data_IF_558895566354
#
_entry.id   IF_558895566354
#
_cell.length_a   1.000
_cell.length_b   1.000
_cell.length_c   1.000
_cell.angle_alpha   90.00
_cell.angle_beta   90.00
_cell.angle_gamma   90.00
#
_symmetry.space_group_name_H-M   'P 1'
#
loop_
_entity.id
_entity.type
_entity.pdbx_description
1 polymer ?
#
# COMPACT_ATOMS: atom_id res chain seq x y z
N UNK A 1 -11.63 2.63 5.53
CA UNK A 1 -9.92 2.05 5.47
C UNK A 1 -9.48 0.49 5.16
N UNK A 2 -9.04 -0.18 4.76
CA UNK A 2 -8.58 -1.65 4.32
C UNK A 2 -7.26 -2.04 5.30
N UNK A 3 -7.55 -3.05 5.80
CA UNK A 3 -6.04 -3.63 6.65
C UNK A 3 -6.36 -4.75 6.46
N UNK A 4 -5.02 -5.74 6.22
CA UNK A 4 -4.81 -7.43 6.49
C UNK A 4 -3.74 -7.38 7.50
N UNK A 5 -4.16 -8.49 8.40
CA UNK A 5 -3.39 -9.67 9.70
C UNK A 5 -2.82 -10.68 9.13
N UNK A 6 -1.58 -10.97 9.71
CA UNK A 6 -1.57 -12.34 9.21
C UNK A 6 -0.69 -13.10 10.67
N UNK A 7 -0.54 -14.14 10.47
CA UNK A 7 0.61 -15.24 12.15
C UNK A 7 1.87 -14.46 12.20
N UNK A 8 2.57 -13.75 11.64
CA UNK A 8 3.53 -13.05 11.75
C UNK A 8 3.64 -11.78 12.08
N UNK A 9 2.90 -11.15 12.55
CA UNK A 9 2.58 -9.97 12.36
C UNK A 9 2.66 -9.50 14.24
N UNK A 10 3.30 -8.25 14.85
CA UNK A 10 2.90 -8.04 16.03
C UNK A 10 1.74 -7.51 16.90
N UNK A 11 1.46 -8.02 17.95
CA UNK A 11 -0.13 -8.15 18.52
C UNK A 11 -0.12 -6.06 18.96
N UNK A 12 1.64 -5.80 19.58
CA UNK A 12 1.76 -4.41 19.62
C UNK A 12 1.75 -3.45 18.71
N UNK A 13 2.97 -3.55 17.74
CA UNK A 13 2.52 -2.68 16.30
C UNK A 13 1.44 -2.83 15.73
N UNK A 14 0.62 -3.63 15.75
CA UNK A 14 -1.22 -3.66 15.13
C UNK A 14 -1.78 -3.26 15.77
N UNK A 15 -1.78 -3.02 17.15
CA UNK A 15 -2.70 -2.28 18.56
C UNK A 15 -2.28 -0.81 17.78
N UNK A 16 -0.91 -0.53 18.08
CA UNK A 16 -0.71 0.57 17.34
C UNK A 16 -0.71 1.52 16.19
N UNK A 17 -0.99 0.81 15.09
CA UNK A 17 -1.29 0.51 13.80
C UNK A 17 -3.17 1.04 13.44
N UNK A 18 -3.88 0.27 14.65
CA UNK A 18 -5.12 0.49 14.36
C UNK A 18 -5.59 2.10 15.25
N UNK A 19 -4.45 2.49 16.76
CA UNK A 19 -5.16 3.47 17.39
C UNK A 19 -4.64 4.73 16.34
N UNK A 20 -3.68 4.78 15.30
CA UNK A 20 -3.43 5.74 14.39
C UNK A 20 -4.34 5.75 12.84
N UNK A 21 -5.12 4.86 12.64
CA UNK A 21 -5.96 4.88 11.81
C UNK A 21 -7.82 5.01 12.53
N UNK A 22 -8.01 5.35 13.74
CA UNK A 22 -9.12 5.64 14.46
C UNK A 22 -8.81 6.53 15.70
N UNK A 23 -8.36 6.48 16.98
CA UNK A 23 -8.52 7.69 17.87
C UNK A 23 -7.90 8.50 17.51
N UNK A 24 -6.33 8.29 16.78
CA UNK A 24 -5.42 9.40 16.70
C UNK A 24 -5.84 10.32 15.59
N UNK A 25 -6.55 9.75 14.75
CA UNK A 25 -6.79 10.98 13.64
C UNK A 25 -8.00 12.09 13.49
N UNK A 26 -7.69 13.03 12.99
CA UNK A 26 -9.08 14.14 13.00
C UNK A 26 -9.70 13.60 12.09
N UNK A 27 -9.91 12.87 11.24
CA UNK A 27 -11.41 12.72 10.99
C UNK A 27 -11.14 10.80 10.50
N UNK A 28 -12.00 9.94 11.99
CA UNK A 28 -12.93 9.23 12.37
C UNK A 28 -13.39 8.60 10.78
N UNK A 29 -12.47 7.32 10.21
CA UNK A 29 -12.80 6.12 9.04
C UNK A 29 -14.47 5.74 9.34
N UNK A 30 -15.30 6.16 8.46
CA UNK A 30 -16.69 5.04 8.33
C UNK A 30 -17.02 3.63 8.30
N UNK A 31 -15.71 2.81 8.03
CA UNK A 31 -15.61 1.41 7.95
C UNK A 31 -13.71 0.82 7.63
N UNK A 32 -14.03 0.10 8.39
CA UNK A 32 -12.23 -0.42 8.21
C UNK A 32 -12.62 -2.04 8.26
N UNK A 33 -12.70 -1.97 7.38
CA UNK A 33 -12.38 -3.91 6.85
C UNK A 33 -11.34 -4.45 6.90
N UNK A 34 -11.58 -5.02 7.93
CA UNK A 34 -10.16 -6.42 8.53
C UNK A 34 -9.98 -7.12 8.12
N UNK A 35 -8.90 -7.45 7.18
CA UNK A 35 -8.72 -9.37 6.86
C UNK A 35 -7.76 -10.12 7.18
N UNK A 36 -8.13 -11.11 8.30
CA UNK A 36 -7.45 -11.49 8.94
C UNK A 36 -6.63 -12.90 8.07
N UNK A 37 -5.77 -13.17 7.58
CA UNK A 37 -5.37 -13.70 6.43
C UNK A 37 -4.70 -14.93 6.95
N UNK A 38 -5.65 -15.66 7.29
CA UNK A 38 -5.55 -17.06 7.74
C UNK A 38 -5.27 -17.14 9.37
N UNK A 39 -5.06 -17.96 10.18
CA UNK A 39 -4.39 -18.54 11.43
C UNK A 39 -3.75 -17.66 12.13
N UNK A 40 -4.09 -16.95 13.13
CA UNK A 40 -3.38 -15.79 13.55
C UNK A 40 -2.96 -16.45 15.48
N UNK A 41 -2.16 -15.74 15.84
CA UNK A 41 -2.08 -15.73 17.04
C UNK A 41 -2.81 -15.48 18.78
N UNK A 42 -3.28 -15.67 19.58
CA UNK A 42 -4.03 -15.35 20.44
C UNK A 42 -3.86 -13.62 20.81
N UNK A 43 -2.78 -13.05 21.15
CA UNK A 43 -2.40 -11.66 21.43
C UNK A 43 -3.30 -10.89 19.92
N UNK A 44 -2.80 -11.21 18.85
CA UNK A 44 -3.71 -10.43 17.67
C UNK A 44 -5.28 -10.47 17.69
N UNK A 45 -5.86 -11.72 18.17
CA UNK A 45 -7.12 -11.81 18.44
C UNK A 45 -7.76 -10.93 19.81
N UNK A 46 -6.69 -10.89 20.50
CA UNK A 46 -7.36 -9.85 21.67
C UNK A 46 -7.62 -8.55 21.12
N UNK A 47 -6.42 -8.00 20.28
CA UNK A 47 -6.61 -6.86 20.00
C UNK A 47 -7.76 -6.70 18.82
N UNK A 48 -7.89 -7.44 18.27
CA UNK A 48 -8.71 -7.57 17.52
C UNK A 48 -10.37 -7.39 17.70
N UNK A 49 -10.53 -8.21 18.98
CA UNK A 49 -11.59 -8.17 20.06
C UNK A 49 -11.53 -7.16 21.02
N UNK A 50 -10.39 -6.37 21.15
CA UNK A 50 -10.93 -5.32 21.66
C UNK A 50 -11.29 -3.70 21.10
N UNK A 51 -10.80 -3.95 20.14
CA UNK A 51 -11.35 -2.69 18.78
C UNK A 51 -12.72 -3.32 18.17
N UNK A 52 -13.19 -4.03 17.99
CA UNK A 52 -14.39 -4.23 17.56
C UNK A 52 -15.64 -4.44 18.38
N UNK A 53 -14.91 -4.57 19.73
CA UNK A 53 -16.07 -3.93 20.96
C UNK A 53 -16.20 -2.48 20.93
N UNK A 54 -14.64 -1.72 20.53
CA UNK A 54 -15.16 -0.36 21.32
C UNK A 54 -15.19 1.00 19.48
N UNK A 55 -15.42 0.03 18.39
CA UNK A 55 -15.82 0.77 17.29
C UNK A 55 -16.61 -0.34 16.79
N UNK A 56 -17.84 -0.11 16.09
CA UNK A 56 -18.69 -0.31 15.62
C UNK A 56 -18.45 -0.06 13.97
N UNK A 57 -17.41 0.45 13.37
CA UNK A 57 -17.13 0.68 12.30
C UNK A 57 -16.22 -0.64 11.32
N UNK A 58 -16.02 -1.75 12.33
CA UNK A 58 -14.98 -2.68 11.40
C UNK A 58 -15.44 -3.73 10.92
N UNK A 59 -15.13 -4.03 10.29
CA UNK A 59 -15.78 -5.29 9.06
C UNK A 59 -14.67 -6.43 8.92
N UNK A 60 -14.34 -7.58 10.04
CA UNK A 60 -13.96 -8.21 9.90
C UNK A 60 -14.18 -9.58 9.69
N UNK A 61 -13.17 -9.61 8.31
CA UNK A 61 -13.29 -11.12 7.25
C UNK A 61 -12.08 -11.99 7.75
N UNK A 62 -12.59 -13.60 8.19
CA UNK A 62 -11.37 -14.21 8.53
C UNK A 62 -11.42 -15.02 7.37
N UNK A 63 -10.36 -15.75 7.15
CA UNK A 63 -9.76 -16.58 5.88
C UNK A 63 -9.41 -18.06 7.08
N UNK A 64 -9.49 -18.66 6.13
CA UNK A 64 -9.15 -20.23 6.88
C UNK A 64 -7.58 -20.68 6.82
N UNK A 65 -6.83 -19.86 5.61
CA UNK A 65 -5.28 -20.17 5.65
C UNK A 65 -4.93 -18.98 5.26
N UNK A 66 -3.91 -18.91 4.97
CA UNK A 66 -3.12 -17.57 4.52
C UNK A 66 -3.32 -17.36 2.46
N UNK A 67 -3.46 -16.51 2.56
CA UNK A 67 -3.71 -16.67 0.63
C UNK A 67 -2.59 -15.37 0.32
N UNK A 68 -1.88 -14.59 1.05
CA UNK A 68 -1.11 -13.30 0.19
C UNK A 68 -1.77 -12.14 0.31
N UNK A 69 -0.63 -10.99 0.81
CA UNK A 69 -1.30 -9.88 0.93
C UNK A 69 -2.23 -9.32 -0.44
N UNK A 70 -1.89 -9.40 -1.49
CA UNK A 70 -2.55 -9.04 -2.58
C UNK A 70 -4.35 -9.56 -2.90
N UNK A 71 -4.24 -10.99 -2.12
CA UNK A 71 -5.51 -11.08 -2.44
C UNK A 71 -6.43 -11.01 -1.35
N UNK A 72 -5.66 -10.96 0.11
CA UNK A 72 -6.28 -10.30 0.94
C UNK A 72 -6.69 -8.99 1.30
N UNK A 73 -5.87 -7.70 0.35
CA UNK A 73 -6.61 -6.62 -0.03
C UNK A 73 -7.79 -6.61 -1.23
N UNK A 74 -7.50 -7.23 -2.20
CA UNK A 74 -8.20 -7.41 -3.09
C UNK A 74 -9.58 -8.03 -2.30
N UNK A 75 -9.98 -8.64 -1.59
CA UNK A 75 -10.78 -9.01 -0.79
C UNK A 75 -11.80 -8.14 0.15
N UNK A 76 -10.84 -7.17 1.12
CA UNK A 76 -11.23 -6.09 1.54
C UNK A 76 -12.03 -5.20 0.24
N UNK A 77 -11.03 -4.94 -0.10
CA UNK A 77 -11.75 -4.25 -1.55
C UNK A 77 -13.32 -4.42 -1.80
N UNK A 78 -13.07 -5.35 -2.14
CA UNK A 78 -14.80 -6.28 -2.39
C UNK A 78 -15.77 -6.09 -1.59
N UNK A 79 -15.35 -6.17 -0.60
CA UNK A 79 -16.36 -5.99 0.84
C UNK A 79 -16.60 -4.64 1.57
N UNK A 80 -15.78 -3.47 0.68
CA UNK A 80 -15.89 -2.28 1.14
C UNK A 80 -17.04 -1.56 0.81
N UNK A 81 -17.79 -0.74 1.54
CA UNK A 81 -19.03 -0.21 1.23
C UNK A 81 -18.84 0.99 0.25
N UNK A 82 -17.83 2.11 0.61
CA UNK A 82 -17.61 3.21 0.46
C UNK A 82 -17.03 3.42 -0.46
N UNK A 83 -16.79 4.61 -1.74
CA UNK A 83 -16.28 4.73 -2.67
C UNK A 83 -14.34 5.19 -2.43
N UNK A 84 -14.32 5.75 -1.49
CA UNK A 84 -12.87 6.13 -1.28
C UNK A 84 -12.30 4.96 -0.28
N UNK A 85 -11.12 4.42 -0.22
CA UNK A 85 -10.38 3.41 0.47
C UNK A 85 -8.82 4.16 0.57
N UNK A 86 -8.75 4.12 2.04
CA UNK A 86 -7.72 4.51 2.32
C UNK A 86 -6.71 2.75 2.79
N UNK A 87 -5.20 2.55 2.30
CA UNK A 87 -4.88 1.27 2.59
C UNK A 87 -3.85 1.50 3.61
N UNK A 88 -3.72 0.53 4.95
CA UNK A 88 -3.18 0.66 5.66
C UNK A 88 -2.11 -0.74 5.92
N UNK A 89 -0.84 -0.97 6.86
CA UNK A 89 -0.23 -1.94 6.78
C UNK A 89 -0.63 -2.30 8.43
N UNK A 90 -0.26 -3.56 9.01
CA UNK A 90 -0.55 -3.81 10.15
C UNK A 90 0.46 -3.18 11.04
N UNK A 91 1.73 -2.47 10.73
CA UNK A 91 3.35 -2.43 11.43
C UNK A 91 3.38 -1.26 11.40
N UNK A 92 2.78 -0.34 10.27
CA UNK A 92 2.89 1.35 10.69
C UNK A 92 2.23 2.43 11.20
N UNK A 93 2.54 3.54 10.88
CA UNK A 93 1.83 4.41 12.11
C UNK A 93 1.32 5.75 10.98
N UNK A 94 -0.49 5.82 10.88
CA UNK A 94 -0.67 6.94 10.07
C UNK A 94 -0.25 8.36 11.07
N UNK A 95 0.05 9.17 10.27
CA UNK A 95 -0.33 10.89 10.79
C UNK A 95 -1.45 10.91 11.36
N UNK A 96 -1.69 12.23 12.26
CA UNK A 96 -3.56 12.06 12.47
C UNK A 96 -4.02 12.90 11.80
N UNK A 97 -3.46 14.06 10.54
CA UNK A 97 -4.16 14.63 9.34
C UNK A 97 -4.05 14.19 8.44
N UNK A 98 -3.98 12.67 8.40
CA UNK A 98 -3.91 12.24 6.80
C UNK A 98 -4.67 11.58 6.17
N UNK A 99 -5.89 11.13 6.77
CA UNK A 99 -7.79 11.55 5.87
C UNK A 99 -8.25 12.61 5.96
N UNK A 100 -7.82 13.76 6.57
CA UNK A 100 -8.38 15.59 6.50
C UNK A 100 -7.73 15.67 5.20
N UNK A 101 -6.48 15.41 5.37
CA UNK A 101 -5.45 16.45 4.01
C UNK A 101 -5.92 15.22 3.04
N UNK A 102 -6.47 13.66 2.82
CA UNK A 102 -6.52 12.98 1.79
C UNK A 102 -7.64 13.83 1.10
N UNK A 103 -8.93 13.41 1.85
CA UNK A 103 -10.44 13.91 2.00
C UNK A 103 -10.20 15.23 1.22
N UNK A 104 -9.86 16.02 1.82
CA UNK A 104 -9.76 17.57 1.11
C UNK A 104 -8.92 17.71 0.13
N UNK A 105 -7.88 16.64 -0.98
CA UNK A 105 -7.89 16.70 -1.83
C UNK A 105 -8.57 16.23 -2.86
N UNK A 106 -9.00 15.32 -2.51
CA UNK A 106 -10.32 14.71 -3.40
C UNK A 106 -11.39 15.60 -3.68
N UNK A 107 -11.96 16.27 -2.64
CA UNK A 107 -12.76 17.09 -2.38
C UNK A 107 -12.22 18.24 -3.92
N UNK A 108 -10.85 18.82 -3.82
CA UNK A 108 -10.43 19.59 -4.57
C UNK A 108 -9.92 19.17 -5.74
N UNK A 109 -9.75 18.34 -6.05
CA UNK A 109 -9.20 17.78 -7.49
C UNK A 109 -10.03 16.25 -7.92
N UNK A 110 -11.44 15.76 -8.12
CA UNK A 110 -12.46 15.33 -8.15
C UNK A 110 -11.76 13.86 -9.21
N UNK A 111 -11.10 14.08 -10.32
CA UNK A 111 -10.41 13.82 -11.51
C UNK A 111 -9.82 12.73 -10.68
N UNK A 112 -8.97 12.77 -9.27
CA UNK A 112 -7.98 12.23 -8.87
C UNK A 112 -8.70 10.77 -8.62
N UNK A 113 -7.50 9.75 -9.05
CA UNK A 113 -8.27 8.45 -8.84
C UNK A 113 -7.32 7.54 -8.09
N UNK A 114 -5.86 7.93 -7.81
CA UNK A 114 -5.09 7.25 -6.73
C UNK A 114 -4.08 8.70 -5.95
N UNK A 115 -4.23 8.88 -4.72
CA UNK A 115 -3.98 10.06 -3.57
C UNK A 115 -3.07 9.46 -2.96
N UNK A 116 -1.80 9.21 -3.11
CA UNK A 116 -0.67 8.82 -2.06
C UNK A 116 0.21 9.84 -1.08
N UNK A 117 1.52 9.54 -0.92
CA UNK A 117 1.88 10.90 -0.12
C UNK A 117 3.53 10.35 0.25
N UNK A 118 4.60 10.99 0.91
CA UNK A 118 6.04 10.68 1.55
C UNK A 118 5.62 9.96 2.47
N UNK A 119 6.40 9.51 2.97
CA UNK A 119 6.80 8.52 3.91
C UNK A 119 8.04 8.47 5.10
N UNK A 120 7.93 8.85 6.15
CA UNK A 120 8.75 8.63 6.78
C UNK A 120 9.60 6.79 7.63
N UNK A 121 10.74 6.53 7.42
CA UNK A 121 11.04 5.19 7.83
C UNK A 121 11.42 5.48 9.38
N UNK A 122 11.32 4.75 10.67
CA UNK A 122 11.25 4.15 11.78
C UNK A 122 12.50 3.33 12.45
N UNK A 123 13.02 3.19 13.34
CA UNK A 123 13.10 1.92 14.18
C UNK A 123 13.14 1.93 15.46
N UNK A 124 12.60 1.33 16.10
CA UNK A 124 12.01 1.03 17.37
C UNK A 124 11.15 1.77 18.01
N UNK A 125 11.60 2.77 18.43
CA UNK A 125 10.21 3.92 18.62
C UNK A 125 10.21 4.90 17.21
N UNK A 126 9.20 5.85 17.70
CA UNK A 126 8.21 6.42 15.82
C UNK A 126 9.26 7.78 16.15
N UNK A 127 9.79 8.30 16.81
CA UNK A 127 10.41 9.26 17.28
C UNK A 127 11.77 8.76 16.27
N UNK A 128 12.58 7.60 16.29
CA UNK A 128 13.59 7.75 15.69
C UNK A 128 13.67 7.37 14.33
N UNK A 129 13.44 8.48 13.62
CA UNK A 129 13.42 8.54 12.09
C UNK A 129 14.97 8.07 11.68
N UNK A 130 15.02 7.13 10.91
CA UNK A 130 15.88 6.89 9.57
C UNK A 130 15.84 7.16 8.55
N UNK A 131 15.07 7.50 7.95
CA UNK A 131 14.86 7.73 6.70
C UNK A 131 13.49 8.29 6.27
N UNK A 132 13.35 8.87 4.67
CA UNK A 132 12.00 9.41 4.11
C UNK A 132 12.21 8.75 3.08
N UNK A 133 11.42 8.56 2.57
CA UNK A 133 11.04 8.54 1.16
C UNK A 133 9.61 9.45 0.39
N UNK A 134 10.55 9.90 -0.63
CA UNK A 134 9.58 11.41 -1.20
C UNK A 134 9.43 10.84 -2.70
N UNK A 135 8.13 11.23 -3.46
CA UNK A 135 7.64 10.69 -4.13
C UNK A 135 7.33 11.62 -5.48
N UNK A 136 7.08 11.60 -6.71
CA UNK A 136 6.96 12.29 -7.43
C UNK A 136 5.36 12.88 -7.19
N UNK A 137 5.14 14.26 -7.39
CA UNK A 137 3.59 14.64 -7.22
C UNK A 137 2.79 14.81 -7.79
N UNK A 138 2.94 15.17 -9.57
CA UNK A 138 2.02 14.72 -10.40
C UNK A 138 1.72 13.87 -11.52
N UNK A 139 0.76 13.92 -11.76
CA UNK A 139 0.25 12.67 -12.65
C UNK A 139 1.22 12.23 -13.36
N UNK A 140 1.51 13.20 -14.45
CA UNK A 140 2.78 13.03 -15.40
C UNK A 140 3.84 13.12 -14.81
N UNK A 141 4.80 13.64 -13.72
CA UNK A 141 5.79 12.94 -13.20
C UNK A 141 5.74 11.53 -12.16
N UNK A 142 4.44 11.15 -11.80
CA UNK A 142 4.32 9.89 -11.21
C UNK A 142 4.57 8.70 -12.26
N UNK A 143 3.61 8.99 -13.34
CA UNK A 143 4.20 8.23 -14.39
C UNK A 143 4.89 8.21 -15.34
N UNK A 144 6.11 9.16 -15.54
CA UNK A 144 6.89 9.19 -16.14
C UNK A 144 8.21 8.44 -14.96
N UNK A 145 8.22 8.64 -13.55
CA UNK A 145 8.75 8.04 -12.87
C UNK A 145 8.46 5.56 -12.65
N UNK A 146 7.12 5.98 -12.66
CA UNK A 146 6.78 4.88 -13.06
C UNK A 146 7.29 3.85 -13.98
N UNK A 147 8.01 4.06 -15.22
CA UNK A 147 8.58 3.70 -16.16
C UNK A 147 9.58 2.97 -15.47
N UNK A 148 10.34 3.67 -14.49
CA UNK A 148 11.50 2.85 -13.65
C UNK A 148 11.35 2.34 -12.49
N UNK A 149 10.47 3.11 -11.24
CA UNK A 149 10.28 2.37 -10.32
C UNK A 149 9.38 2.28 -9.69
N UNK A 150 8.18 1.91 -8.56
CA UNK A 150 7.04 2.69 -8.29
C UNK A 150 6.75 3.91 -7.66
N UNK A 151 6.06 5.05 -8.27
CA UNK A 151 6.13 6.18 -8.09
C UNK A 151 5.28 6.42 -7.08
N UNK A 152 4.28 5.55 -6.29
CA UNK A 152 3.58 5.62 -4.95
C UNK A 152 4.31 4.83 -3.62
N UNK A 153 3.76 5.61 -2.65
CA UNK A 153 4.14 4.92 -1.04
C UNK A 153 3.15 3.57 -1.05
N UNK A 154 2.78 2.37 -1.49
CA UNK A 154 1.36 1.79 -0.86
C UNK A 154 0.78 2.00 0.00
N UNK A 155 1.94 1.82 1.52
CA UNK A 155 1.08 2.11 2.53
C UNK A 155 0.29 3.48 2.55
N UNK A 156 0.84 4.51 1.83
CA UNK A 156 0.04 5.54 2.08
C UNK A 156 -0.92 6.28 1.29
N UNK A 157 -1.46 5.37 0.18
CA UNK A 157 -2.73 5.32 -0.82
C UNK A 157 -3.86 5.57 -0.15
N UNK A 158 -4.39 6.41 -0.95
CA UNK A 158 -6.36 6.10 -1.01
C UNK A 158 -6.77 6.38 -2.36
N UNK A 159 -7.39 5.85 -2.49
CA UNK A 159 -7.63 5.58 -4.15
C UNK A 159 -9.92 5.54 -4.05
N UNK A 160 -10.11 5.49 -5.41
CA UNK A 160 -11.34 5.17 -5.76
C UNK A 160 -11.30 3.88 -5.90
N UNK A 161 -12.61 3.43 -5.13
CA UNK A 161 -13.06 1.82 -5.46
C UNK A 161 -13.24 1.60 -6.77
N UNK A 162 -13.94 1.89 -7.23
CA UNK A 162 -14.15 1.98 -8.82
C UNK A 162 -12.95 1.68 -10.11
N UNK A 163 -11.87 2.87 -10.13
CA UNK A 163 -10.94 2.48 -11.06
C UNK A 163 -9.89 1.42 -10.25
N UNK A 164 -9.85 0.78 -9.04
CA UNK A 164 -9.09 -0.25 -9.07
C UNK A 164 -9.61 -1.50 -9.41
N UNK A 165 -10.97 -1.26 -9.35
CA UNK A 165 -12.00 -3.21 -10.05
C UNK A 165 -11.95 -2.52 -11.26
N UNK A 166 -11.84 -1.11 -12.18
CA UNK A 166 -11.50 -1.36 -13.95
C UNK A 166 -10.08 -2.01 -13.83
N UNK A 167 -8.99 -1.78 -13.11
CA UNK A 167 -7.78 -2.25 -13.30
C UNK A 167 -7.49 -3.70 -13.31
N UNK A 168 -8.76 -4.29 -12.82
CA UNK A 168 -8.90 -5.64 -12.21
C UNK A 168 -8.42 -6.06 -10.76
N UNK A 169 -8.42 -5.15 -9.90
CA UNK A 169 -7.87 -4.95 -8.44
C UNK A 169 -6.24 -5.83 -8.34
N UNK A 170 -6.17 -6.07 -6.89
CA UNK A 170 -4.56 -6.80 -6.81
C UNK A 170 -4.75 -8.13 -7.07
N UNK A 171 -3.29 -7.93 -7.75
CA UNK A 171 -3.18 -9.70 -8.99
C UNK A 171 -2.37 -9.71 -7.61
N UNK A 172 -1.91 -11.34 -8.09
CA UNK A 172 -0.67 -12.31 -7.16
C UNK A 172 0.56 -11.68 -8.36
N UNK A 173 1.23 -10.79 -7.40
CA UNK A 173 2.75 -10.78 -7.97
C UNK A 173 3.60 -10.41 -6.75
N UNK A 174 4.81 -11.63 -6.29
CA UNK A 174 5.39 -11.69 -5.38
C UNK A 174 6.06 -10.08 -5.27
N UNK A 175 5.90 -9.18 -4.04
CA UNK A 175 6.37 -8.25 -4.10
C UNK A 175 6.29 -7.18 -4.44
N UNK A 176 5.17 -6.91 -5.84
CA UNK A 176 5.53 -6.14 -6.43
C UNK A 176 3.78 -5.61 -6.81
N UNK A 177 2.71 -6.35 -6.27
CA UNK A 177 1.30 -6.71 -6.57
C UNK A 177 0.73 -5.08 -5.90
N UNK A 178 1.68 -3.90 -5.45
CA UNK A 178 0.84 -3.01 -5.95
C UNK A 178 1.34 -2.31 -6.73
N UNK A 179 2.89 -2.01 -7.39
CA UNK A 179 3.24 -1.56 -8.32
C UNK A 179 2.52 -2.18 -10.09
N UNK A 180 2.78 -3.43 -10.09
CA UNK A 180 1.43 -3.91 -11.14
C UNK A 180 0.30 -3.58 -11.02
N UNK A 181 -0.78 -3.18 -9.73
CA UNK A 181 -1.40 -2.41 -10.21
C UNK A 181 -1.65 -0.95 -10.54
N UNK A 182 -0.77 -0.15 -9.83
CA UNK A 182 -0.57 1.10 -10.77
C UNK A 182 -0.18 1.16 -12.05
N UNK A 183 0.35 0.26 -12.56
CA UNK A 183 1.10 0.19 -14.21
C UNK A 183 -0.59 -0.11 -15.03
N UNK A 184 -1.25 -1.27 -14.32
CA UNK A 184 -2.63 -1.25 -14.76
C UNK A 184 -3.49 -0.10 -14.47
N UNK A 185 -3.57 0.24 -13.69
CA UNK A 185 -4.41 1.27 -13.48
C UNK A 185 -3.91 2.59 -14.63
N UNK A 186 -2.78 3.49 -14.67
CA UNK A 186 -2.12 3.99 -15.50
C UNK A 186 -2.78 3.64 -17.34
N UNK A 187 -2.40 2.09 -17.55
CA UNK A 187 -3.06 1.66 -18.64
C UNK A 187 -4.36 2.08 -19.17
N UNK A 188 -5.66 2.41 -17.85
CA UNK A 188 -6.70 2.46 -17.74
C UNK A 188 -6.98 3.96 -17.44
N UNK A 189 -5.98 4.68 -18.13
CA UNK A 189 -6.11 6.07 -18.07
C UNK A 189 -6.20 6.76 -16.41
N UNK A 190 -5.93 6.20 -15.41
CA UNK A 190 -6.00 6.27 -13.88
C UNK A 190 -5.38 7.96 -13.67
N UNK A 191 -5.64 8.96 -12.67
CA UNK A 191 -5.07 9.76 -12.77
C UNK A 191 -4.73 9.29 -11.04
N UNK A 192 -3.07 9.39 -10.99
CA UNK A 192 -2.61 9.72 -9.81
C UNK A 192 -2.30 10.89 -8.68
N UNK A 193 -1.96 11.31 -8.40
CA UNK A 193 -1.37 12.51 -7.60
C UNK A 193 -0.44 11.90 -5.94
N UNK A 194 0.73 12.89 -5.58
CA UNK A 194 0.88 12.63 -4.02
C UNK A 194 0.65 14.36 -3.92
N UNK A 195 0.56 13.79 -2.08
CA UNK A 195 0.33 15.68 -1.01
C UNK A 195 1.41 16.65 -0.96
N UNK A 196 2.63 15.92 -1.22
CA UNK A 196 4.00 15.98 -0.53
C UNK A 196 4.33 16.15 0.47
N UNK A 197 2.95 15.64 1.54
CA UNK A 197 3.36 15.90 3.20
C UNK A 197 3.66 14.33 3.40
N UNK A 198 4.45 13.75 4.49
CA UNK A 198 4.30 12.64 4.96
C UNK A 198 2.74 12.30 5.56
N UNK A 199 2.71 11.03 4.94
CA UNK A 199 1.37 10.68 5.74
C UNK A 199 1.30 9.66 6.26
N UNK A 200 2.42 8.66 6.44
CA UNK A 200 2.66 7.64 7.42
C UNK A 200 4.27 7.31 7.81
N UNK A 201 4.48 7.02 9.10
CA UNK A 201 5.12 6.56 9.33
C UNK A 201 5.34 5.30 9.49
N UNK A 202 6.48 4.68 9.05
CA UNK A 202 6.84 3.31 8.39
C UNK A 202 7.64 2.96 9.38
N UNK A 203 7.35 1.56 9.85
CA UNK A 203 8.41 0.82 10.99
C UNK A 203 9.22 -0.59 9.96
N UNK A 204 10.57 0.05 10.07
CA UNK A 204 11.41 -0.41 9.51
C UNK A 204 12.47 -1.16 10.45
N UNK A 205 12.96 -2.60 9.59
CA UNK A 205 14.12 -3.42 10.76
C UNK A 205 14.89 -3.81 9.90
N UNK A 206 16.16 -4.77 10.68
CA UNK A 206 17.37 -5.08 9.81
C UNK A 206 16.96 -6.22 9.05
N UNK A 207 15.68 -6.73 8.61
CA UNK A 207 15.60 -7.45 7.79
C UNK A 207 14.56 -7.00 6.66
N UNK A 208 14.39 -5.89 6.29
CA UNK A 208 13.66 -5.35 5.38
C UNK A 208 14.16 -4.92 4.17
N UNK A 209 15.49 -4.91 3.97
CA UNK A 209 16.31 -4.86 2.76
C UNK A 209 16.77 -5.93 2.44
N UNK A 210 17.06 -6.76 3.50
CA UNK A 210 17.34 -8.34 2.58
C UNK A 210 16.02 -8.92 1.99
N UNK A 211 14.80 -8.79 2.25
CA UNK A 211 13.94 -9.36 1.72
C UNK A 211 13.46 -8.66 0.43
N UNK A 212 13.95 -7.70 -0.33
CA UNK A 212 14.20 -7.06 -1.33
C UNK A 212 14.72 -7.48 -2.33
N UNK A 213 15.53 -8.65 -2.46
CA UNK A 213 16.95 -9.38 -3.09
C UNK A 213 16.03 -10.66 -4.07
N UNK A 214 17.36 -11.06 -4.71
CA UNK A 214 16.92 -12.46 -5.10
C UNK A 214 16.20 -13.18 -6.87
N UNK A 215 16.14 -13.81 -7.19
CA UNK A 215 15.67 -14.56 -8.03
C UNK A 215 14.33 -13.94 -8.18
N UNK A 216 13.39 -14.64 -7.29
CA UNK A 216 12.10 -14.21 -7.11
C UNK A 216 11.66 -12.69 -7.34
N UNK A 217 11.79 -11.95 -6.47
CA UNK A 217 11.85 -10.50 -6.57
C UNK A 217 12.40 -9.97 -7.98
N UNK A 218 13.19 -10.19 -8.44
CA UNK A 218 13.85 -10.19 -10.00
C UNK A 218 12.76 -10.58 -11.51
N UNK A 219 12.39 -11.74 -11.20
CA UNK A 219 11.44 -12.30 -11.70
C UNK A 219 10.21 -11.21 -11.64
N UNK A 220 9.45 -11.06 -10.74
CA UNK A 220 7.95 -9.82 -10.29
C UNK A 220 8.43 -9.05 -10.85
N UNK A 221 9.76 -8.01 -10.44
CA UNK A 221 9.81 -6.68 -11.64
C UNK A 221 9.77 -6.64 -13.23
N UNK A 222 10.69 -8.21 -13.23
CA UNK A 222 10.97 -8.30 -14.89
C UNK A 222 9.66 -8.54 -15.64
N UNK A 223 8.65 -9.28 -14.54
CA UNK A 223 7.13 -9.34 -15.57
C UNK A 223 6.51 -7.68 -15.52
N UNK A 224 6.43 -6.94 -14.58
CA UNK A 224 6.34 -5.53 -14.76
C UNK A 224 7.04 -4.78 -16.24
N UNK A 225 8.14 -4.90 -16.29
CA UNK A 225 9.18 -4.58 -17.45
C UNK A 225 8.37 -5.09 -18.98
N UNK A 226 8.55 -6.42 -18.61
CA UNK A 226 7.85 -7.10 -19.97
C UNK A 226 6.56 -6.58 -19.95
N UNK A 227 5.45 -6.01 -18.96
CA UNK A 227 4.08 -5.86 -19.42
C UNK A 227 4.24 -4.35 -19.88
N UNK A 228 5.19 -3.65 -19.58
CA UNK A 228 5.25 -2.32 -19.68
C UNK A 228 5.90 -1.96 -21.49
N UNK A 229 6.57 -2.91 -21.49
CA UNK A 229 7.25 -2.99 -22.94
C UNK A 229 6.33 -3.64 -24.24
N UNK A 230 5.52 -4.81 -23.74
CA UNK A 230 4.25 -5.30 -24.48
C UNK A 230 3.19 -4.22 -24.71
N UNK A 231 2.74 -3.32 -23.89
CA UNK A 231 1.94 -2.32 -24.25
C UNK A 231 2.75 -0.93 -24.84
N UNK A 232 3.65 -0.36 -25.21
CA UNK A 232 4.34 0.24 -25.48
C UNK A 232 4.52 1.59 -24.35
N UNK A 233 4.46 1.31 -23.41
CA UNK A 233 4.70 1.85 -22.09
C UNK A 233 5.92 2.69 -22.17
N UNK A 234 6.98 1.85 -22.56
CA UNK A 234 8.30 1.90 -22.15
C UNK A 234 9.56 1.52 -23.70
N UNK A 235 10.18 1.94 -23.83
CA UNK A 235 10.99 1.45 -25.41
C UNK A 235 11.69 0.58 -24.86
N UNK A 236 12.45 0.02 -25.69
CA UNK A 236 13.37 -0.73 -25.36
C UNK A 236 14.41 -0.62 -25.36
N UNK A 237 14.87 0.18 -25.48
CA UNK A 237 16.26 0.33 -24.91
C UNK A 237 16.02 0.96 -23.83
N UNK A 238 15.09 1.47 -22.80
CA UNK A 238 14.68 1.40 -21.20
C UNK A 238 14.41 0.32 -20.83
N UNK A 239 14.04 -0.21 -21.33
CA UNK A 239 13.83 -1.63 -20.84
C UNK A 239 14.96 -2.52 -20.57
N UNK A 240 15.85 -2.19 -21.33
CA UNK A 240 17.22 -2.88 -21.22
C UNK A 240 18.17 -2.46 -20.18
N UNK A 241 18.03 -1.01 -20.11
CA UNK A 241 18.54 -0.41 -18.78
C UNK A 241 18.41 -0.87 -17.86
N UNK A 242 16.63 -0.73 -17.84
CA UNK A 242 15.51 -1.11 -16.35
C UNK A 242 16.13 -2.35 -16.07
N UNK A 243 16.28 -3.76 -17.11
CA UNK A 243 16.51 -5.06 -16.48
C UNK A 243 18.04 -4.70 -16.13
N UNK A 244 19.50 -4.29 -16.39
CA UNK A 244 20.84 -4.32 -16.18
C UNK A 244 20.72 -3.76 -14.86
N UNK A 245 19.55 -2.79 -14.64
CA UNK A 245 19.73 -2.05 -13.21
C UNK A 245 19.17 -3.16 -12.16
N UNK A 246 18.40 -3.85 -12.22
CA UNK A 246 17.84 -4.33 -10.99
C UNK A 246 18.57 -5.99 -11.46
N UNK A 247 19.54 -6.51 -12.28
CA UNK A 247 20.87 -7.30 -11.92
C UNK A 247 21.67 -7.21 -11.45
N UNK A 248 21.84 -5.44 -11.55
CA UNK A 248 23.18 -5.09 -10.59
C UNK A 248 22.41 -4.66 -8.98
N UNK A 249 21.49 -4.34 -8.95
CA UNK A 249 20.92 -4.07 -7.48
C UNK A 249 20.52 -5.55 -6.75
N UNK A 250 20.41 -6.41 -7.43
CA UNK A 250 19.32 -7.61 -6.81
C UNK A 250 21.05 -8.63 -6.58
N UNK A 251 22.55 -8.37 -6.78
CA UNK A 251 23.47 -9.12 -6.57
C UNK A 251 22.86 -10.76 -6.47
N UNK A 252 22.58 -11.77 -7.57
CA UNK A 252 22.05 -12.78 -7.75
C UNK A 252 23.25 -13.52 -7.77
#
# INVERSE_FOLDING_TARGET
VIISVYKNDNAVFFSRALDSITESQTIIPNEIVLVVDGPISKEIEDVISEYTKKYVIFKVIRLKKNVGLGKALKLAIENSTYELIARMDSDDVSVPTRFEEQLAYFELKPETDVLGGDITEFIGEEHNIVGKRVVPLSNDCIREFMKERCGMNHVSVMYKKEAVKQAGSYLDLFWNEDYYLWIRMWMKNAVFANTGSVLVNVRVGTDMYKRRGGSKYFKSEKKIQDYMLKYGMISYPLYIKNIAKRLQDGKI
#
